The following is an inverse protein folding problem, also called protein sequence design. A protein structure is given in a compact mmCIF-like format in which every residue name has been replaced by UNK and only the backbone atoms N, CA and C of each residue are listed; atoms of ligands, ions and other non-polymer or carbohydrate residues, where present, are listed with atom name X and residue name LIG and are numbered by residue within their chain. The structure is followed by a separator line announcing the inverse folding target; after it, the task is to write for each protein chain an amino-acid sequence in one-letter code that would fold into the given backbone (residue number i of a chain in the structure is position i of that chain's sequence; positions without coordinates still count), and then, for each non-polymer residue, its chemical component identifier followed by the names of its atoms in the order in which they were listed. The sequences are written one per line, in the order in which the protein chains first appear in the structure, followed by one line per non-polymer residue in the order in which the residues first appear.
data_IF_388094871530
#
_entry.id   IF_388094871530
#
_cell.length_a   1.000
_cell.length_b   1.000
_cell.length_c   1.000
_cell.angle_alpha   90.00
_cell.angle_beta   90.00
_cell.angle_gamma   90.00
#
_symmetry.space_group_name_H-M   'P 1'
#
loop_
_entity.id
_entity.type
_entity.pdbx_description
1 polymer ?
#
# COMPACT_ATOMS: atom_id res chain seq x y z
N UNK A 1 9.27 -15.31 2.60
CA UNK A 1 10.45 -15.53 3.47
C UNK A 1 10.12 -15.15 5.01
N UNK A 2 10.55 -15.42 5.97
CA UNK A 2 10.62 -15.05 7.07
C UNK A 2 11.57 -15.38 8.16
N UNK A 3 11.54 -14.95 9.33
CA UNK A 3 12.81 -15.16 10.13
C UNK A 3 12.10 -16.14 10.90
N UNK A 4 10.83 -16.40 11.10
CA UNK A 4 10.02 -17.59 12.04
C UNK A 4 9.79 -18.87 11.13
N UNK A 5 10.29 -20.10 11.55
CA UNK A 5 10.19 -21.06 10.94
C UNK A 5 8.45 -21.49 11.14
N UNK A 6 7.92 -20.98 11.87
CA UNK A 6 6.26 -21.85 12.45
C UNK A 6 5.18 -21.25 11.06
N UNK A 7 5.59 -19.81 10.27
CA UNK A 7 4.57 -18.98 9.51
C UNK A 7 4.63 -20.30 8.38
N UNK A 8 5.71 -20.73 7.97
CA UNK A 8 5.75 -21.91 7.02
C UNK A 8 5.48 -22.74 7.00
N UNK A 9 5.57 -23.90 8.12
CA UNK A 9 3.87 -24.81 8.34
C UNK A 9 2.93 -24.26 8.21
N UNK A 10 2.18 -23.20 8.70
CA UNK A 10 1.20 -22.86 8.63
C UNK A 10 0.93 -22.47 7.34
N UNK A 11 1.73 -21.85 6.18
CA UNK A 11 1.71 -21.66 4.92
C UNK A 11 1.46 -23.24 3.78
N UNK A 12 2.20 -24.15 4.03
CA UNK A 12 2.43 -25.47 3.82
C UNK A 12 1.22 -26.40 4.32
N UNK A 13 0.40 -26.11 5.24
CA UNK A 13 -0.94 -26.80 5.60
C UNK A 13 -2.07 -25.69 5.34
N UNK A 14 -2.12 -24.76 4.92
CA UNK A 14 -2.59 -24.08 3.88
C UNK A 14 -3.55 -24.80 2.72
N UNK A 15 -4.62 -24.42 2.27
CA UNK A 15 -5.41 -24.86 1.43
C UNK A 15 -4.37 -24.90 -0.23
N UNK A 16 -3.85 -24.22 -0.17
CA UNK A 16 -2.77 -24.07 -1.29
C UNK A 16 -1.25 -24.23 -1.35
N UNK A 17 -0.94 -24.88 -0.01
CA UNK A 17 0.67 -24.74 0.56
C UNK A 17 1.24 -25.73 -0.57
N UNK A 18 0.33 -26.93 -0.92
CA UNK A 18 1.55 -27.71 -1.51
C UNK A 18 1.54 -26.84 -3.62
N UNK A 19 0.97 -25.78 -3.98
CA UNK A 19 1.49 -24.95 -5.00
C UNK A 19 2.93 -24.11 -4.55
N UNK A 20 3.15 -24.14 -4.01
CA UNK A 20 5.07 -23.33 -3.75
C UNK A 20 6.00 -24.27 -3.94
N UNK A 21 6.74 -23.93 -4.74
CA UNK A 21 8.12 -24.56 -4.74
C UNK A 21 8.71 -24.29 -3.56
N UNK A 22 8.92 -25.60 -3.69
CA UNK A 22 9.92 -26.12 -2.16
C UNK A 22 10.82 -25.05 -1.51
N UNK A 23 11.83 -25.29 -3.00
CA UNK A 23 12.96 -24.35 -2.39
C UNK A 23 13.02 -22.72 -2.57
N UNK A 24 11.90 -22.15 -2.71
CA UNK A 24 11.52 -20.84 -2.69
C UNK A 24 11.22 -20.27 -1.46
N UNK A 25 11.26 -21.50 -0.25
CA UNK A 25 10.53 -21.01 1.14
C UNK A 25 12.50 -21.13 1.89
N UNK A 26 12.52 -19.91 2.08
CA UNK A 26 13.78 -19.27 2.72
C UNK A 26 13.24 -18.95 3.91
N UNK A 27 13.59 -19.43 5.24
CA UNK A 27 13.93 -19.08 6.70
C UNK A 27 14.23 -19.14 7.60
N UNK A 28 14.27 -18.36 8.65
CA UNK A 28 15.28 -18.53 9.51
C UNK A 28 14.88 -19.10 10.67
N UNK A 29 15.67 -19.23 11.90
CA UNK A 29 15.58 -20.12 13.20
C UNK A 29 15.33 -19.35 14.11
N UNK A 30 15.70 -17.67 13.90
CA UNK A 30 15.32 -16.67 15.21
C UNK A 30 14.22 -15.82 14.93
N UNK A 31 12.81 -15.39 15.53
CA UNK A 31 12.26 -14.43 14.71
C UNK A 31 13.39 -13.35 15.54
N UNK A 32 12.25 -11.77 14.60
CA UNK A 32 12.73 -10.89 15.01
C UNK A 32 11.93 -9.77 16.24
N UNK A 33 11.18 -10.63 17.16
CA UNK A 33 10.59 -10.67 18.08
C UNK A 33 9.85 -8.62 18.00
N UNK A 34 9.26 -8.57 17.14
CA UNK A 34 9.04 -7.19 16.90
C UNK A 34 10.17 -6.06 16.70
N UNK A 35 11.20 -5.85 16.75
CA UNK A 35 11.92 -5.19 16.09
C UNK A 35 12.84 -5.32 15.20
N UNK A 36 12.46 -4.05 14.39
CA UNK A 36 13.24 -3.73 12.99
C UNK A 36 14.69 -3.83 12.94
N UNK A 37 15.21 -3.38 14.06
CA UNK A 37 17.02 -3.04 13.87
C UNK A 37 17.58 -4.57 13.51
N UNK A 38 16.71 -5.62 14.22
CA UNK A 38 17.00 -7.21 14.43
C UNK A 38 16.28 -7.79 13.16
N UNK A 39 15.62 -7.26 12.49
CA UNK A 39 15.00 -7.50 11.25
C UNK A 39 16.17 -6.85 9.81
N UNK A 40 16.58 -5.65 10.53
CA UNK A 40 17.37 -5.14 9.32
C UNK A 40 18.89 -5.47 9.36
N UNK A 41 19.52 -4.75 10.35
CA UNK A 41 20.96 -5.37 11.00
C UNK A 41 21.92 -6.28 11.43
N UNK A 42 20.62 -7.64 11.93
CA UNK A 42 21.54 -8.63 12.18
C UNK A 42 20.98 -10.04 11.81
N UNK A 43 19.68 -10.55 12.18
CA UNK A 43 19.37 -11.74 12.03
C UNK A 43 18.73 -11.55 10.17
N UNK A 44 17.97 -10.53 10.28
CA UNK A 44 17.78 -10.35 8.73
C UNK A 44 18.85 -10.22 7.62
N UNK A 45 20.02 -9.67 7.89
CA UNK A 45 21.02 -9.27 7.20
C UNK A 45 21.85 -10.79 6.99
N UNK A 46 22.11 -11.55 7.75
CA UNK A 46 22.14 -12.94 7.50
C UNK A 46 21.72 -13.66 6.68
N UNK A 47 20.35 -13.70 6.50
CA UNK A 47 19.62 -14.75 5.60
C UNK A 47 19.24 -13.88 4.39
N UNK A 48 19.46 -12.26 4.23
CA UNK A 48 19.35 -12.17 2.81
C UNK A 48 19.52 -12.11 1.67
N UNK A 49 21.28 -13.07 1.70
CA UNK A 49 21.47 -13.34 0.61
C UNK A 49 21.43 -14.59 0.00
N UNK A 50 20.71 -15.20 0.94
CA UNK A 50 19.84 -16.54 0.72
C UNK A 50 18.49 -16.50 -0.05
N UNK A 51 17.95 -15.25 0.33
CA UNK A 51 16.51 -15.02 -0.42
C UNK A 51 17.01 -13.95 -1.34
N UNK A 52 18.14 -13.43 -2.15
CA UNK A 52 18.73 -12.79 -2.95
C UNK A 52 18.78 -13.55 -4.03
N UNK A 53 19.18 -14.84 -3.66
CA UNK A 53 19.33 -16.01 -4.40
C UNK A 53 18.55 -16.65 -5.32
N UNK A 54 17.51 -16.51 -4.54
CA UNK A 54 16.01 -17.29 -4.64
C UNK A 54 15.61 -16.28 -6.12
N UNK A 55 16.00 -14.78 -5.30
CA UNK A 55 14.85 -13.71 -6.06
C UNK A 55 15.77 -13.96 -7.40
N UNK A 56 16.98 -13.78 -7.65
CA UNK A 56 17.88 -14.45 -9.18
C UNK A 56 17.88 -15.31 -9.74
N UNK A 57 17.84 -16.70 -9.25
CA UNK A 57 17.15 -17.70 -9.74
C UNK A 57 15.45 -17.34 -10.84
N UNK A 58 14.83 -16.57 -10.13
CA UNK A 58 13.15 -16.61 -10.52
C UNK A 58 13.16 -15.26 -11.61
N UNK A 59 14.33 -14.43 -11.64
CA UNK A 59 14.40 -13.37 -12.49
C UNK A 59 15.19 -13.42 -13.69
N UNK A 60 16.09 -14.52 -13.51
CA UNK A 60 16.26 -15.23 -14.83
C UNK A 60 15.62 -16.62 -15.51
N UNK A 61 14.68 -16.86 -14.72
CA UNK A 61 13.83 -17.66 -15.18
C UNK A 61 12.78 -16.83 -15.89
N UNK A 62 12.69 -15.58 -16.05
CA UNK A 62 11.04 -14.90 -16.97
C UNK A 62 11.98 -14.57 -18.08
N UNK A 63 11.60 -14.27 -19.17
CA UNK A 63 11.68 -13.79 -20.59
C UNK A 63 11.51 -12.19 -20.34
N UNK A 64 11.26 -11.48 -20.20
CA UNK A 64 11.01 -10.06 -19.28
C UNK A 64 10.42 -9.77 -18.38
N UNK A 65 11.37 -9.50 -17.01
CA UNK A 65 10.77 -9.25 -15.54
C UNK A 65 10.22 -8.15 -15.43
N UNK A 66 8.82 -7.49 -15.59
CA UNK A 66 8.54 -6.03 -15.24
C UNK A 66 8.63 -5.55 -13.99
N UNK A 67 8.68 -6.35 -12.53
CA UNK A 67 8.90 -5.68 -11.54
C UNK A 67 8.77 -6.94 -10.50
N UNK A 68 9.32 -6.03 -9.24
CA UNK A 68 9.05 -7.07 -7.83
C UNK A 68 7.73 -6.48 -7.19
N UNK A 69 7.24 -7.50 -6.41
CA UNK A 69 6.04 -7.00 -5.69
C UNK A 69 6.06 -7.46 -4.28
N UNK A 70 6.22 -7.07 -3.15
CA UNK A 70 6.47 -7.19 -2.07
C UNK A 70 5.05 -7.04 -0.89
N UNK A 71 4.44 -8.23 -0.31
CA UNK A 71 3.87 -7.81 0.41
C UNK A 71 4.03 -8.12 2.28
N UNK A 72 4.19 -7.02 2.50
CA UNK A 72 4.90 -7.03 4.36
C UNK A 72 4.08 -5.88 4.82
N UNK A 73 4.19 -6.63 6.26
CA UNK A 73 3.56 -5.03 7.79
C UNK A 73 4.83 -4.30 7.96
N UNK A 74 4.39 -3.01 8.57
CA UNK A 74 5.62 -2.12 8.98
C UNK A 74 5.36 -2.14 10.35
N UNK A 75 4.49 -2.68 11.08
CA UNK A 75 4.30 -3.06 12.56
C UNK A 75 5.36 -4.07 13.02
N UNK A 76 5.64 -5.07 12.31
CA UNK A 76 6.21 -6.37 13.00
C UNK A 76 8.06 -5.89 13.00
N UNK A 77 8.86 -6.80 13.00
CA UNK A 77 9.92 -6.69 12.58
C UNK A 77 11.24 -6.98 11.68
N UNK A 78 10.15 -8.73 11.12
CA UNK A 78 10.36 -9.44 9.83
C UNK A 78 10.27 -8.65 8.47
N UNK A 79 8.78 -8.61 8.56
CA UNK A 79 8.31 -7.71 7.83
C UNK A 79 8.96 -6.26 7.23
N UNK A 80 8.89 -5.39 8.51
CA UNK A 80 9.27 -4.27 8.56
C UNK A 80 11.26 -4.31 8.27
N UNK A 81 11.69 -4.51 8.80
CA UNK A 81 13.25 -4.59 9.22
C UNK A 81 13.86 -5.40 7.69
N UNK A 82 13.49 -6.60 7.80
CA UNK A 82 14.21 -7.64 6.55
C UNK A 82 13.61 -6.92 5.16
N UNK A 83 12.05 -6.58 5.88
CA UNK A 83 11.77 -6.21 4.25
C UNK A 83 12.13 -5.15 3.37
N UNK A 84 12.48 -4.10 4.47
CA UNK A 84 13.07 -3.08 3.70
C UNK A 84 13.83 -2.79 3.40
N UNK A 85 14.83 -3.84 4.03
CA UNK A 85 16.63 -4.43 3.51
C UNK A 85 16.39 -4.72 2.45
N UNK A 86 15.25 -6.31 1.90
CA UNK A 86 15.17 -6.95 0.32
C UNK A 86 15.00 -5.57 -0.29
N UNK A 87 13.90 -4.56 -0.39
CA UNK A 87 13.62 -3.70 -1.33
C UNK A 87 14.88 -2.90 -1.21
N UNK A 88 15.76 -2.12 -0.87
CA UNK A 88 17.09 -1.79 -1.16
C UNK A 88 17.70 -2.51 -1.91
N UNK A 89 17.89 -3.92 -1.45
CA UNK A 89 18.68 -4.93 -2.51
C UNK A 89 18.23 -5.28 -3.51
N UNK A 90 17.15 -5.25 -3.53
CA UNK A 90 16.79 -5.69 -5.46
C UNK A 90 16.57 -3.99 -5.79
N UNK A 91 16.67 -3.22 -5.37
CA UNK A 91 16.81 -1.70 -5.97
C UNK A 91 18.11 -1.78 -6.40
N UNK A 92 19.20 -1.84 -5.88
CA UNK A 92 20.82 -1.61 -5.64
C UNK A 92 21.16 -2.67 -7.17
N UNK A 93 20.22 -4.08 -7.43
CA UNK A 93 20.63 -5.07 -8.02
C UNK A 93 19.96 -4.82 -9.71
N UNK A 94 18.85 -4.10 -9.34
CA UNK A 94 17.99 -4.38 -10.67
C UNK A 94 17.21 -2.87 -10.53
N UNK A 95 17.79 -1.53 -10.88
CA UNK A 95 17.42 -0.53 -10.74
C UNK A 95 16.49 0.15 -11.63
N UNK A 96 16.46 -0.96 -12.68
CA UNK A 96 15.18 -0.30 -13.87
C UNK A 96 14.08 -0.78 -13.61
N UNK A 97 13.65 -1.87 -12.52
CA UNK A 97 12.57 -2.57 -12.43
C UNK A 97 11.65 -2.15 -11.49
N UNK A 98 10.22 -2.03 -11.88
CA UNK A 98 9.33 -1.30 -10.60
C UNK A 98 9.48 -2.09 -9.18
N UNK A 99 8.80 -1.74 -8.30
CA UNK A 99 9.06 -2.23 -7.18
C UNK A 99 7.88 -1.47 -6.57
N UNK A 100 6.80 -2.48 -6.30
CA UNK A 100 5.95 -2.36 -5.88
C UNK A 100 5.97 -3.07 -4.32
N UNK A 101 4.84 -1.83 -3.61
CA UNK A 101 4.85 -3.06 -2.13
C UNK A 101 3.31 -2.63 -1.47
N UNK A 102 2.95 -3.92 -0.95
CA UNK A 102 1.35 -4.02 -0.49
C UNK A 102 1.82 -3.80 0.90
N UNK A 103 1.80 -2.39 1.99
CA UNK A 103 2.45 -2.27 3.34
C UNK A 103 1.16 -1.85 4.02
N UNK A 104 1.31 -3.15 5.19
CA UNK A 104 -0.21 -3.02 5.68
C UNK A 104 0.56 -1.98 7.26
N UNK A 105 -0.02 -0.53 7.11
CA UNK A 105 -0.01 0.07 8.25
C UNK A 105 -0.19 -0.46 9.74
N UNK A 106 0.68 -0.46 10.86
CA UNK A 106 -0.31 -0.70 12.03
C UNK A 106 -1.43 0.09 12.39
N UNK A 107 -1.95 -0.57 13.58
CA UNK A 107 -3.16 0.21 13.99
C UNK A 107 -3.39 -0.12 15.52
N UNK A 108 -3.67 1.10 16.87
CA UNK A 108 -4.05 0.23 18.16
C UNK A 108 -4.94 -0.31 17.99
N UNK A 109 -5.81 -0.25 17.28
CA UNK A 109 -7.10 -1.10 17.54
C UNK A 109 -7.28 -2.48 17.44
N UNK A 110 -6.32 -3.07 16.51
CA UNK A 110 -6.03 -4.42 15.98
C UNK A 110 -4.67 -5.30 17.06
N UNK A 111 -3.81 -4.62 17.34
CA UNK A 111 -2.40 -5.02 17.89
C UNK A 111 -1.97 -4.25 18.97
N UNK A 112 -1.72 -5.32 20.19
CA UNK A 112 -1.35 -4.89 21.25
C UNK A 112 0.25 -4.26 21.10
N UNK A 113 1.04 -4.39 20.32
CA UNK A 113 2.23 -4.08 20.25
C UNK A 113 2.74 -2.49 20.66
N UNK A 114 3.20 -2.39 21.24
CA UNK A 114 3.90 -1.00 22.33
C UNK A 114 4.89 -0.43 21.17
N UNK A 115 5.87 -1.31 20.15
CA UNK A 115 6.86 -0.82 19.79
C UNK A 115 6.38 -0.65 18.19
N UNK A 116 5.15 -0.73 17.49
CA UNK A 116 4.77 -0.96 15.87
C UNK A 116 5.44 0.97 15.86
N UNK A 117 4.70 1.93 16.32
CA UNK A 117 5.32 3.48 15.56
C UNK A 117 7.18 3.27 15.06
N UNK A 118 7.48 2.75 15.98
CA UNK A 118 9.25 2.64 15.72
C UNK A 118 9.37 2.18 14.38
N UNK A 119 8.69 1.03 14.49
CA UNK A 119 9.19 0.12 13.29
C UNK A 119 8.43 0.36 12.02
N UNK A 120 7.27 1.12 11.94
CA UNK A 120 6.68 1.70 10.89
C UNK A 120 7.31 3.28 10.45
N UNK A 121 7.65 4.13 11.67
CA UNK A 121 8.49 5.00 10.65
C UNK A 121 9.69 5.01 10.26
N UNK A 122 10.58 4.26 10.77
CA UNK A 122 11.53 3.26 10.28
C UNK A 122 11.61 2.84 8.88
N UNK A 123 10.22 2.39 8.63
CA UNK A 123 10.46 1.11 7.22
C UNK A 123 9.86 2.37 6.26
N UNK A 124 9.02 3.62 6.68
CA UNK A 124 8.32 4.36 5.39
C UNK A 124 9.69 4.86 4.92
N UNK A 125 10.88 5.37 6.03
CA UNK A 125 11.94 6.21 5.76
C UNK A 125 12.69 5.37 4.46
N UNK A 126 12.43 3.74 4.74
CA UNK A 126 13.06 3.17 3.58
C UNK A 126 12.43 2.86 2.61
N UNK A 127 10.76 3.00 2.49
CA UNK A 127 10.05 2.69 1.29
C UNK A 127 10.00 4.16 0.51
N UNK A 128 10.26 5.99 0.93
CA UNK A 128 10.09 6.77 0.15
C UNK A 128 11.21 6.66 -0.54
N UNK A 129 12.41 5.88 -0.31
CA UNK A 129 13.46 6.14 -1.36
C UNK A 129 13.38 4.98 -2.27
N UNK A 130 13.02 4.09 -2.09
CA UNK A 130 13.39 2.47 -2.79
C UNK A 130 12.18 2.01 -3.41
N UNK A 131 11.15 2.29 -2.68
CA UNK A 131 9.92 1.81 -3.70
C UNK A 131 9.18 2.58 -4.73
N UNK A 132 8.94 1.94 -5.77
CA UNK A 132 8.52 2.88 -6.73
C UNK A 132 6.76 3.16 -6.21
N UNK A 133 6.03 2.09 -6.24
CA UNK A 133 4.65 2.05 -5.21
C UNK A 133 4.39 1.46 -4.36
N UNK A 134 3.74 2.45 -3.68
CA UNK A 134 3.53 1.73 -2.16
C UNK A 134 1.72 1.82 -1.88
N UNK A 135 0.93 0.56 -2.22
CA UNK A 135 -0.46 0.27 -2.09
C UNK A 135 -0.82 0.49 -0.17
N UNK A 136 -1.15 1.37 0.33
CA UNK A 136 -0.81 1.89 1.96
C UNK A 136 -2.64 0.82 1.90
N UNK A 137 -2.28 0.14 3.30
CA UNK A 137 -3.30 -0.68 3.78
C UNK A 137 -3.15 -0.40 5.17
N UNK A 138 -4.36 -0.16 5.62
CA UNK A 138 -4.67 0.50 7.36
C UNK A 138 -5.22 -0.84 8.10
N UNK A 139 -4.62 -1.42 8.81
CA UNK A 139 -5.81 -2.41 9.73
C UNK A 139 -6.89 -1.38 10.53
N UNK A 140 -6.73 -0.49 10.49
CA UNK A 140 -7.77 0.21 11.82
C UNK A 140 -8.80 0.45 10.18
N UNK A 141 -8.66 1.34 9.03
CA UNK A 141 -9.75 1.08 8.10
C UNK A 141 -10.45 -0.20 7.96
N UNK A 142 -9.79 -1.14 7.36
CA UNK A 142 -9.64 -2.42 7.53
C UNK A 142 -11.19 -3.24 8.33
N UNK A 143 -10.61 -3.05 10.04
CA UNK A 143 -11.61 -3.58 10.99
C UNK A 143 -12.84 -2.26 11.05
N UNK A 144 -12.61 -1.37 10.85
CA UNK A 144 -13.88 -0.46 10.48
C UNK A 144 -14.93 -1.07 9.72
N UNK A 145 -13.95 -1.13 8.52
CA UNK A 145 -15.41 -1.65 7.23
C UNK A 145 -15.73 -3.05 7.60
N UNK A 146 -14.95 -4.19 8.25
CA UNK A 146 -15.56 -5.10 8.78
C UNK A 146 -16.99 -5.26 9.71
N UNK A 147 -16.38 -4.31 10.71
CA UNK A 147 -17.45 -4.05 11.87
C UNK A 147 -18.46 -3.29 11.56
N UNK A 148 -18.40 -1.96 11.17
CA UNK A 148 -19.46 -1.39 10.63
C UNK A 148 -20.25 -1.66 9.16
N UNK A 149 -19.38 -2.10 8.14
CA UNK A 149 -20.00 -2.08 6.66
C UNK A 149 -20.78 -3.57 6.86
N UNK A 150 -19.88 -4.56 6.95
CA UNK A 150 -19.48 -5.48 6.77
C UNK A 150 -20.74 -6.35 7.89
N UNK A 151 -21.02 -5.63 8.80
CA UNK A 151 -21.79 -6.29 9.93
C UNK A 151 -21.38 -7.19 11.04
N UNK A 152 -20.00 -7.30 10.85
CA UNK A 152 -19.15 -8.67 11.50
C UNK A 152 -18.71 -7.87 12.88
N UNK A 153 -19.33 -8.48 14.08
CA UNK A 153 -19.46 -8.56 15.86
C UNK A 153 -18.23 -8.76 15.88
N UNK A 154 -17.25 -9.57 15.46
CA UNK A 154 -15.90 -9.90 16.09
C UNK A 154 -14.92 -10.14 14.72
N UNK A 155 -14.79 -9.26 13.79
CA UNK A 155 -13.37 -9.50 12.85
C UNK A 155 -12.66 -10.25 13.29
N UNK A 156 -12.11 -10.64 12.52
CA UNK A 156 -10.63 -12.30 12.84
C UNK A 156 -9.83 -11.69 11.48
N UNK A 157 -8.36 -11.75 11.88
CA UNK A 157 -7.62 -11.38 10.83
C UNK A 157 -7.99 -12.59 9.44
N UNK A 158 -8.52 -13.13 9.24
CA UNK A 158 -8.93 -14.41 8.02
C UNK A 158 -10.25 -13.36 6.86
N UNK A 159 -11.36 -12.24 7.46
CA UNK A 159 -11.43 -11.63 7.36
C UNK A 159 -11.13 -9.63 6.91
N UNK A 160 -9.96 -9.48 7.25
CA UNK A 160 -9.18 -8.40 7.02
C UNK A 160 -8.73 -8.87 5.63
N UNK A 161 -7.78 -10.08 5.95
CA UNK A 161 -7.40 -10.88 4.49
C UNK A 161 -8.13 -11.17 3.16
N UNK A 162 -9.08 -11.27 3.48
CA UNK A 162 -10.46 -11.19 2.12
C UNK A 162 -10.31 -10.13 1.70
N UNK A 163 -10.29 -8.40 2.17
CA UNK A 163 -10.66 -7.53 1.77
C UNK A 163 -8.53 -7.16 1.05
N UNK A 164 -7.95 -7.06 1.93
CA UNK A 164 -6.70 -7.06 1.53
C UNK A 164 -6.74 -7.59 -0.63
N UNK A 165 -6.77 -9.07 -0.20
CA UNK A 165 -7.18 -10.18 -1.36
C UNK A 165 -7.42 -9.55 -2.52
N UNK A 166 -8.70 -9.05 -2.12
CA UNK A 166 -10.11 -8.85 -3.36
C UNK A 166 -9.32 -7.61 -3.70
N UNK A 167 -8.20 -6.35 -3.31
CA UNK A 167 -8.32 -5.29 -3.76
C UNK A 167 -6.32 -5.57 -4.44
N UNK A 168 -5.78 -6.34 -3.86
CA UNK A 168 -4.65 -6.80 -4.44
C UNK A 168 -4.98 -6.93 -5.66
N UNK A 169 -5.96 -8.28 -5.89
CA UNK A 169 -6.65 -8.91 -7.28
C UNK A 169 -7.46 -7.93 -8.18
N UNK A 170 -7.76 -6.66 -7.21
CA UNK A 170 -8.03 -5.61 -8.40
C UNK A 170 -6.62 -4.87 -9.23
N UNK A 171 -5.49 -4.48 -8.24
CA UNK A 171 -5.12 -3.84 -8.55
C UNK A 171 -3.99 -4.58 -9.91
N UNK A 172 -3.64 -5.54 -9.33
CA UNK A 172 -2.98 -6.83 -10.36
C UNK A 172 -4.32 -7.44 -11.43
N UNK A 173 -4.83 -7.05 -11.99
CA UNK A 173 -6.22 -7.51 -12.69
C UNK A 173 -5.76 -6.95 -14.35
N UNK A 174 -5.02 -6.08 -14.73
CA UNK A 174 -4.36 -5.75 -15.67
C UNK A 174 -3.08 -6.62 -16.70
N UNK A 175 -2.79 -7.00 -15.28
CA UNK A 175 -1.03 -7.62 -15.19
C UNK A 175 -1.71 -8.78 -16.03
N UNK A 176 -2.52 -9.81 -14.98
CA UNK A 176 -3.33 -11.18 -15.35
C UNK A 176 -4.35 -11.48 -17.03
N UNK A 177 -4.86 -10.49 -17.03
CA UNK A 177 -6.29 -10.69 -17.84
C UNK A 177 -5.68 -9.28 -19.15
N UNK A 178 -6.36 -9.82 -20.20
CA UNK A 178 -6.63 -9.02 -21.21
C UNK A 178 -7.95 -8.12 -21.33
N UNK A 179 -7.62 -6.72 -20.91
CA UNK A 179 -8.78 -5.89 -21.08
C UNK A 179 -8.58 -5.06 -22.00
N UNK A 180 -9.60 -4.62 -22.47
CA UNK A 180 -9.90 -3.48 -23.40
C UNK A 180 -9.22 -2.21 -23.44
N UNK A 181 -8.91 -1.85 -21.83
CA UNK A 181 -7.73 -1.01 -21.70
C UNK A 181 -6.96 -1.22 -20.40
N UNK A 182 -5.79 -1.82 -20.91
CA UNK A 182 -4.53 -2.67 -20.15
C UNK A 182 -3.67 -1.08 -19.54
N UNK A 183 -3.56 -1.12 -18.48
CA UNK A 183 -2.33 -0.81 -17.63
C UNK A 183 -1.18 -1.50 -17.49
N UNK A 184 -0.21 -1.91 -17.50
CA UNK A 184 1.45 -1.91 -17.26
C UNK A 184 1.99 -1.32 -15.84
N UNK A 185 2.21 -2.44 -15.15
CA UNK A 185 3.19 -1.65 -13.57
C UNK A 185 3.58 -0.22 -14.31
N UNK A 186 4.62 -0.16 -15.02
CA UNK A 186 5.02 1.29 -15.10
C UNK A 186 4.12 2.11 -15.97
N UNK A 187 3.12 1.95 -16.38
CA UNK A 187 1.91 2.80 -16.82
C UNK A 187 1.23 3.24 -15.75
N UNK A 188 1.41 1.83 -15.00
CA UNK A 188 0.10 2.57 -13.53
C UNK A 188 1.19 4.00 -12.65
N UNK A 189 2.36 3.33 -12.42
CA UNK A 189 3.26 4.59 -12.05
C UNK A 189 3.34 6.03 -12.32
N UNK A 190 3.95 5.94 -13.79
CA UNK A 190 3.49 7.25 -14.76
C UNK A 190 2.64 7.66 -14.80
N UNK A 191 1.47 7.25 -14.62
CA UNK A 191 -0.15 8.05 -14.54
C UNK A 191 -0.54 8.20 -13.01
N UNK A 192 -0.44 7.70 -11.88
CA UNK A 192 0.05 7.93 -10.47
C UNK A 192 0.78 8.89 -9.89
N UNK A 193 2.04 8.65 -10.28
CA UNK A 193 3.12 9.52 -9.34
C UNK A 193 3.27 10.92 -10.22
N UNK A 194 3.12 11.92 -9.80
CA UNK A 194 3.31 13.43 -10.47
C UNK A 194 4.56 13.49 -9.88
N UNK A 195 5.53 13.21 -8.58
CA UNK A 195 6.64 13.40 -7.87
C UNK A 195 6.66 12.17 -7.21
N UNK A 196 8.46 11.96 -7.41
CA UNK A 196 8.58 10.96 -6.97
C UNK A 196 8.73 10.10 -5.12
N UNK A 197 8.94 11.21 -4.50
CA UNK A 197 8.23 10.85 -3.35
C UNK A 197 7.20 10.83 -2.84
N UNK A 198 5.87 11.17 -3.30
CA UNK A 198 4.81 10.85 -3.14
C UNK A 198 3.94 10.05 -4.18
N UNK A 199 4.84 8.71 -3.82
CA UNK A 199 4.37 7.43 -4.23
C UNK A 199 3.07 6.21 -3.68
N UNK A 200 2.54 7.10 -2.52
CA UNK A 200 1.87 6.19 -1.38
C UNK A 200 0.29 6.24 -1.74
N UNK A 201 0.11 4.75 -2.08
CA UNK A 201 -1.57 5.50 -2.65
C UNK A 201 -2.70 4.94 -1.75
N UNK A 202 -3.75 5.46 -1.62
CA UNK A 202 -5.10 4.70 -0.78
C UNK A 202 -5.80 4.23 -1.88
N UNK A 203 -5.89 2.82 -1.18
CA UNK A 203 -6.73 1.89 -2.26
C UNK A 203 -7.95 1.68 -1.42
N UNK A 204 -9.28 1.04 -2.28
CA UNK A 204 -10.43 1.04 -1.93
C UNK A 204 -10.47 -0.23 -2.85
N UNK A 205 -11.61 -0.59 -2.48
CA UNK A 205 -12.69 -1.82 -3.30
C UNK A 205 -14.40 -1.50 -2.86
N UNK A 206 -15.08 -1.92 -3.90
CA UNK A 206 -16.89 -2.09 -4.17
C UNK A 206 -16.97 -3.09 -5.29
N UNK A 207 -18.15 -3.83 -5.08
CA UNK A 207 -18.75 -3.55 -3.58
C UNK A 207 -18.19 -4.02 -1.99
N UNK A 208 -18.46 -3.33 -1.33
CA UNK A 208 -18.66 -3.62 0.05
C UNK A 208 -20.08 -4.12 0.69
N UNK A 209 -20.87 -5.04 0.42
CA UNK A 209 -21.65 -5.66 0.80
C UNK A 209 -21.69 -6.99 1.82
N UNK A 210 -22.61 -6.66 3.01
CA UNK A 210 -22.64 -8.03 4.17
C UNK A 210 -23.50 -9.10 3.34
N UNK A 211 -23.19 -10.17 3.85
CA UNK A 211 -23.99 -11.63 3.23
C UNK A 211 -25.46 -11.49 3.08
N UNK A 212 -26.22 -10.75 3.89
CA UNK A 212 -27.73 -10.58 3.61
C UNK A 212 -27.91 -9.44 3.43
N UNK A 213 -27.02 -8.53 2.55
CA UNK A 213 -27.71 -7.48 1.90
C UNK A 213 -27.28 -7.62 0.48
N UNK A 214 -26.91 -8.35 0.15
CA UNK A 214 -25.64 -8.81 -1.62
C UNK A 214 -27.28 -8.92 -2.31
N UNK A 215 -28.36 -9.39 -1.93
CA UNK A 215 -29.46 -9.93 -2.33
C UNK A 215 -29.93 -8.94 -3.22
N UNK A 216 -30.06 -7.80 -2.28
CA UNK A 216 -31.17 -6.99 -2.62
C UNK A 216 -30.37 -5.69 -3.07
N UNK A 217 -28.96 -5.87 -3.46
CA UNK A 217 -28.27 -4.36 -4.22
C UNK A 217 -28.18 -4.52 -5.28
N UNK A 218 -28.93 -4.03 -6.57
CA UNK A 218 -28.71 -3.83 -7.92
C UNK A 218 -27.48 -3.62 -8.14
N UNK A 219 -26.07 -4.47 -8.24
CA UNK A 219 -24.98 -3.71 -8.42
C UNK A 219 -24.93 -3.05 -10.09
N UNK A 220 -24.93 -1.05 -10.10
CA UNK A 220 -24.35 -0.80 -11.59
C UNK A 220 -23.72 -0.20 -11.41
N UNK A 221 -22.91 0.06 -12.28
CA UNK A 221 -21.94 1.27 -12.60
C UNK A 221 -21.97 2.52 -11.81
N UNK A 222 -22.99 3.20 -12.14
CA UNK A 222 -22.77 4.77 -11.04
C UNK A 222 -22.78 3.92 -9.27
N UNK A 223 -23.45 3.17 -8.86
CA UNK A 223 -23.36 2.91 -7.54
C UNK A 223 -22.27 2.06 -7.18
N UNK A 224 -21.20 1.46 -7.63
CA UNK A 224 -20.01 1.18 -7.85
C UNK A 224 -19.30 3.05 -7.97
N UNK A 225 -19.40 3.24 -8.72
CA UNK A 225 -18.54 4.68 -8.79
C UNK A 225 -18.74 5.67 -7.67
N UNK A 226 -19.79 5.58 -7.41
CA UNK A 226 -20.32 6.52 -5.94
C UNK A 226 -19.59 5.60 -4.79
N UNK A 227 -19.43 4.53 -4.52
CA UNK A 227 -19.02 3.60 -3.34
C UNK A 227 -17.78 3.69 -3.55
N UNK A 228 -16.79 4.02 -4.43
CA UNK A 228 -15.86 4.10 -4.79
C UNK A 228 -14.62 5.06 -3.82
N UNK A 229 -15.62 6.49 -4.31
CA UNK A 229 -15.13 7.43 -3.21
C UNK A 229 -15.23 7.56 -2.37
N UNK A 230 -16.50 6.85 -1.40
CA UNK A 230 -17.14 7.01 -0.11
C UNK A 230 -15.72 6.68 0.97
N UNK A 231 -15.53 7.82 1.72
CA UNK A 231 -14.26 7.96 2.68
C UNK A 231 -14.33 6.27 3.51
N UNK A 232 -15.71 5.40 3.71
CA UNK A 232 -15.99 4.28 4.54
C UNK A 232 -15.60 2.78 3.86
N UNK A 233 -15.17 3.44 2.55
CA UNK A 233 -14.65 2.24 1.59
C UNK A 233 -13.36 2.34 1.21
N UNK A 234 -12.50 3.20 1.79
CA UNK A 234 -11.00 3.44 1.89
C UNK A 234 -10.65 2.21 2.08
N UNK A 235 -9.25 1.70 2.11
CA UNK A 235 -8.66 0.89 2.89
C UNK A 235 -7.34 1.59 3.59
N UNK A 236 -7.39 2.98 3.98
CA UNK A 236 -6.69 3.56 4.43
C UNK A 236 -7.44 4.52 5.65
N UNK A 237 -7.21 4.44 6.56
CA UNK A 237 -8.39 5.81 7.83
C UNK A 237 -7.92 6.94 7.78
N UNK A 238 -8.26 7.35 6.60
CA UNK A 238 -7.78 8.83 6.13
C UNK A 238 -8.98 9.24 5.52
N UNK A 239 -9.65 10.31 5.76
CA UNK A 239 -10.80 11.34 5.17
C UNK A 239 -10.19 11.74 3.74
N UNK A 240 -10.60 10.91 2.57
CA UNK A 240 -10.21 11.57 1.32
C UNK A 240 -10.69 13.29 0.82
N UNK A 241 -11.67 13.63 2.04
CA UNK A 241 -12.30 14.96 1.93
C UNK A 241 -11.37 16.15 2.25
N UNK A 242 -10.61 15.59 3.53
CA UNK A 242 -10.09 16.26 4.24
C UNK A 242 -8.86 16.71 3.18
N UNK A 243 -8.26 16.23 2.22
CA UNK A 243 -7.63 16.30 1.24
C UNK A 243 -7.93 16.83 -0.39
N UNK A 244 -7.00 16.69 -1.43
CA UNK A 244 -6.97 16.87 -2.61
C UNK A 244 -6.45 15.39 -3.35
N UNK A 245 -7.28 14.75 -4.06
CA UNK A 245 -6.53 13.76 -5.47
C UNK A 245 -5.06 14.46 -6.08
N UNK A 246 -4.47 13.90 -6.16
CA UNK A 246 -3.36 14.45 -7.35
C UNK A 246 -3.71 13.39 -8.43
N UNK A 247 -3.93 12.51 -8.40
CA UNK A 247 -4.23 11.38 -9.57
C UNK A 247 -4.94 10.09 -9.02
N UNK A 248 -5.97 9.64 -10.00
CA UNK A 248 -6.84 8.41 -8.76
C UNK A 248 -6.87 7.52 -10.51
N UNK A 249 -6.36 6.34 -9.95
CA UNK A 249 -6.94 5.09 -11.20
C UNK A 249 -8.37 4.37 -11.00
N UNK A 250 -9.06 4.25 -11.24
CA UNK A 250 -10.42 2.98 -11.67
C UNK A 250 -10.38 1.99 -11.81
N UNK A 251 -10.32 0.77 -11.48
CA UNK A 251 -9.39 -0.70 -12.22
C UNK A 251 -11.50 -1.37 -11.76
N UNK A 252 -12.26 -1.24 -12.92
CA UNK A 252 -13.17 -2.08 -13.00
C UNK A 252 -12.91 -3.32 -13.59
N UNK A 253 -14.04 -4.57 -13.00
CA UNK A 253 -14.11 -5.84 -13.60
C UNK A 253 -15.33 -5.89 -13.58
N UNK A 254 -16.05 -6.61 -14.78
CA UNK A 254 -16.93 -7.46 -15.47
C UNK A 254 -17.67 -6.88 -16.41
N UNK A 255 -18.40 -7.28 -17.18
CA UNK A 255 -19.15 -6.72 -18.21
C UNK A 255 -20.14 -5.26 -18.07
N UNK A 256 -19.34 -4.73 -18.48
CA UNK A 256 -20.22 -2.89 -18.71
C UNK A 256 -19.63 -2.38 -19.36
N UNK A 257 -20.16 -1.41 -20.02
CA UNK A 257 -20.24 -0.20 -20.77
C UNK A 257 -19.20 0.72 -21.06
N UNK A 258 -17.98 0.63 -21.84
CA UNK A 258 -16.68 1.37 -21.23
C UNK A 258 -17.55 3.29 -20.87
N UNK A 259 -18.33 3.47 -22.06
CA UNK A 259 -19.16 4.76 -22.51
C UNK A 259 -19.64 5.28 -20.82
N UNK A 260 -20.43 4.25 -20.15
CA UNK A 260 -21.04 4.75 -18.76
C UNK A 260 -19.94 4.69 -17.76
N UNK A 261 -18.73 4.08 -17.94
CA UNK A 261 -17.68 3.79 -16.84
C UNK A 261 -17.07 5.16 -16.99
N UNK A 262 -16.68 6.24 -18.22
CA UNK A 262 -16.04 7.09 -18.71
C UNK A 262 -16.95 8.65 -18.50
N UNK A 263 -18.41 7.97 -18.31
CA UNK A 263 -19.76 9.43 -18.06
C UNK A 263 -19.32 9.08 -16.54
N UNK A 264 -19.35 8.07 -15.78
CA UNK A 264 -19.74 8.33 -14.48
C UNK A 264 -18.83 8.89 -13.73
N UNK A 265 -17.14 7.89 -14.25
CA UNK A 265 -16.41 9.03 -14.04
C UNK A 265 -16.25 10.44 -13.78
N UNK A 266 -16.15 11.32 -15.30
CA UNK A 266 -16.50 12.31 -15.45
C UNK A 266 -17.58 13.83 -14.67
N UNK A 267 -18.82 12.49 -14.62
CA UNK A 267 -19.44 12.95 -13.57
C UNK A 267 -19.17 13.34 -12.04
N UNK A 268 -18.62 12.62 -11.43
CA UNK A 268 -17.37 12.11 -10.05
C UNK A 268 -16.73 13.62 -10.01
N UNK A 269 -15.99 13.56 -11.04
CA UNK A 269 -15.02 14.79 -10.89
C UNK A 269 -15.70 16.28 -11.20
N UNK A 270 -16.86 16.18 -11.95
CA UNK A 270 -17.28 17.52 -11.96
C UNK A 270 -18.06 17.93 -10.72
N UNK A 271 -18.72 17.15 -9.98
CA UNK A 271 -19.46 17.16 -8.90
C UNK A 271 -18.22 17.24 -7.79
N UNK A 272 -17.42 16.75 -7.76
CA UNK A 272 -16.31 17.10 -6.62
C UNK A 272 -14.97 17.81 -7.70
N UNK A 273 -14.92 18.53 -8.17
CA UNK A 273 -13.74 19.67 -8.77
C UNK A 273 -13.40 20.10 -7.41
N UNK A 274 -13.45 20.62 -6.79
CA UNK A 274 -12.10 21.31 -5.79
C UNK A 274 -11.41 19.90 -4.68
N UNK A 275 -11.53 18.64 -4.63
CA UNK A 275 -11.35 17.56 -4.61
C UNK A 275 -10.41 17.06 -5.19
N UNK A 276 -10.63 17.33 -6.66
CA UNK A 276 -9.33 17.26 -7.62
C UNK A 276 -8.01 18.26 -7.70
N UNK A 277 -6.83 18.27 -7.90
CA UNK A 277 -6.25 19.64 -8.14
C UNK A 277 -6.00 19.98 -9.65
N UNK A 278 -6.41 20.45 -9.44
CA UNK A 278 -7.06 21.40 -11.32
C UNK A 278 -5.44 21.87 -11.76
N UNK A 279 -4.44 21.95 -11.49
CA UNK A 279 -3.08 21.70 -12.44
C UNK A 279 -2.86 20.56 -12.97
N UNK A 280 -3.29 19.43 -12.11
CA UNK A 280 -3.05 18.24 -13.44
C UNK A 280 -4.24 17.89 -14.04
N UNK A 281 -4.49 18.06 -15.52
CA UNK A 281 -5.50 17.47 -16.25
C UNK A 281 -5.16 16.89 -16.53
N UNK A 282 -6.63 16.11 -16.58
CA UNK A 282 -7.03 14.28 -16.96
C UNK A 282 -6.53 13.44 -15.88
N UNK A 283 -6.16 14.37 -14.77
CA UNK A 283 -5.62 13.09 -13.44
C UNK A 283 -6.39 11.85 -12.91
N UNK A 284 -7.67 11.59 -13.45
CA UNK A 284 -8.09 10.20 -13.43
C UNK A 284 -8.22 9.50 -14.56
N UNK A 285 -7.86 8.06 -14.67
CA UNK A 285 -7.47 6.86 -15.37
C UNK A 285 -8.87 5.70 -14.87
N UNK A 286 -9.63 5.30 -16.03
CA UNK A 286 -10.48 4.31 -15.74
C UNK A 286 -10.22 3.28 -16.63
N UNK A 287 -9.90 2.29 -15.65
CA UNK A 287 -9.50 0.88 -16.65
C UNK A 287 -10.65 -0.76 -16.52
N UNK A 288 -11.15 -1.26 -17.50
CA UNK A 288 -12.28 -1.82 -18.09
C UNK A 288 -11.48 -3.50 -18.31
N UNK A 289 -12.04 -4.56 -17.58
CA UNK A 289 -11.47 -5.80 -17.57
C UNK A 289 -12.82 -6.83 -17.19
N UNK A 290 -13.09 -7.29 -18.59
CA UNK A 290 -14.04 -8.13 -18.70
C UNK A 290 -14.45 -9.43 -17.68
N UNK A 291 -13.22 -9.72 -17.44
CA UNK A 291 -12.83 -10.97 -16.65
C UNK A 291 -13.54 -10.32 -14.53
N UNK A 292 -14.73 -10.76 -14.38
CA UNK A 292 -15.13 -10.08 -12.67
C UNK A 292 -14.48 -11.08 -11.72
N UNK A 293 -14.50 -10.64 -10.79
CA UNK A 293 -13.82 -11.32 -9.83
C UNK A 293 -15.02 -12.71 -9.39
N UNK A 294 -14.36 -13.58 -8.54
CA UNK A 294 -15.09 -14.55 -8.31
C UNK A 294 -16.36 -14.25 -7.37
N UNK A 295 -17.19 -14.59 -7.37
CA UNK A 295 -18.29 -14.29 -6.93
C UNK A 295 -19.13 -13.54 -6.77
N UNK A 296 -19.14 -12.12 -7.58
CA UNK A 296 -19.68 -10.95 -8.19
C UNK A 296 -19.70 -10.65 -9.23
N UNK A 297 -20.31 -10.23 -9.82
CA UNK A 297 -20.71 -9.86 -11.36
C UNK A 297 -20.12 -9.09 -12.31
N UNK A 298 -19.63 -7.56 -11.40
CA UNK A 298 -18.70 -6.46 -10.83
C UNK A 298 -18.25 -5.94 -10.09
N UNK A 299 -16.84 -5.26 -10.15
CA UNK A 299 -16.72 -4.93 -8.81
C UNK A 299 -15.68 -4.08 -9.76
N UNK A 300 -15.08 -2.81 -8.41
CA UNK A 300 -14.15 -1.72 -8.95
C UNK A 300 -12.83 -1.59 -8.07
N UNK A 301 -11.71 -1.67 -8.30
CA UNK A 301 -10.50 -1.48 -7.59
C UNK A 301 -10.41 0.52 -7.28
N UNK A 302 -9.94 0.67 -6.68
CA UNK A 302 -9.57 2.12 -6.59
C UNK A 302 -8.25 2.20 -5.99
N UNK A 303 -7.00 2.80 -6.74
CA UNK A 303 -6.00 3.46 -6.33
C UNK A 303 -6.13 4.94 -6.39
N UNK A 304 -5.91 5.75 -5.41
CA UNK A 304 -5.66 7.17 -5.23
C UNK A 304 -5.05 7.48 -4.73
N UNK A 305 -3.95 8.87 -5.48
CA UNK A 305 -2.58 9.44 -5.02
C UNK A 305 -3.26 10.61 -4.22
N UNK A 306 -3.76 10.40 -2.79
CA UNK A 306 -4.42 11.83 -2.45
C UNK A 306 -3.67 12.33 -1.49
N UNK A 307 -3.38 13.67 -0.54
CA UNK A 307 -3.20 14.69 -0.22
C UNK A 307 -3.51 13.74 1.25
N UNK A 308 -4.68 13.31 1.79
CA UNK A 308 -5.52 13.13 2.55
C UNK A 308 -4.56 11.83 3.34
N UNK A 309 -3.87 11.43 2.93
CA UNK A 309 -2.90 10.00 3.74
C UNK A 309 -1.85 10.44 3.95
N UNK A 310 -1.64 12.29 4.49
CA UNK A 310 -0.85 12.95 5.74
C UNK A 310 -1.60 12.46 6.93
N UNK A 311 -2.77 12.31 7.11
CA UNK A 311 -3.60 11.82 8.32
C UNK A 311 -3.00 10.94 8.77
N UNK A 312 -2.53 9.78 8.28
CA UNK A 312 -2.12 8.62 8.50
C UNK A 312 -0.29 8.77 9.06
N UNK A 313 0.07 9.64 8.07
CA UNK A 313 1.33 9.17 8.58
C UNK A 313 1.65 10.29 10.02
N UNK A 314 0.80 11.52 10.04
CA UNK A 314 0.63 12.36 11.45
C UNK A 314 0.52 11.63 12.19
N UNK A 315 -0.69 10.21 12.34
CA UNK A 315 -0.87 9.11 13.50
C UNK A 315 0.03 8.85 14.10
N UNK A 316 0.41 8.25 12.81
CA UNK A 316 1.97 7.07 13.04
C UNK A 316 3.23 8.24 14.05
N UNK A 317 3.55 9.45 13.08
CA UNK A 317 4.31 9.89 13.92
C UNK A 317 3.84 10.91 15.31
N UNK A 318 3.24 10.78 15.42
CA UNK A 318 2.49 11.22 16.88
C UNK A 318 2.59 10.34 17.95
N UNK A 319 2.58 8.77 17.51
CA UNK A 319 2.68 8.09 18.29
C UNK A 319 4.30 7.90 18.92
N UNK A 320 5.14 7.90 17.60
CA UNK A 320 6.57 7.73 17.40
C UNK A 320 7.72 8.40 18.30
N UNK A 321 6.65 10.61 18.32
CA UNK A 321 7.39 11.19 18.44
C UNK A 321 6.73 10.89 20.42
N UNK A 322 5.25 10.26 20.78
CA UNK A 322 4.99 9.97 22.53
C UNK A 322 6.39 9.33 23.21
N UNK A 323 6.46 8.26 22.13
CA UNK A 323 7.67 7.88 22.95
C UNK A 323 8.86 7.51 22.93
N UNK A 324 9.78 7.99 21.68
CA UNK A 324 11.21 8.74 21.60
C UNK A 324 11.73 9.52 22.30
N UNK A 325 10.31 10.40 22.43
CA UNK A 325 10.64 11.50 23.95
C UNK A 325 10.78 10.80 24.89
N UNK A 326 10.17 9.93 25.40
CA UNK A 326 10.20 9.14 26.41
C UNK A 326 11.60 7.58 26.58
N UNK A 327 11.89 7.66 25.46
CA UNK A 327 13.10 6.68 25.16
C UNK A 327 12.79 5.35 25.62
N UNK A 328 11.45 5.28 25.72
CA UNK A 328 10.93 3.93 25.71
C UNK A 328 11.38 2.52 24.57
N UNK A 329 11.75 1.85 24.80
CA UNK A 329 11.90 0.64 24.29
C UNK A 329 13.12 1.15 23.65
N UNK A 330 13.58 2.29 23.29
CA UNK A 330 15.40 2.49 22.24
C UNK A 330 16.36 1.29 22.53
N UNK A 331 16.96 0.94 24.03
CA UNK A 331 17.65 -0.08 23.77
C UNK A 331 17.19 -1.18 23.36
N UNK A 332 16.38 -1.76 22.74
CA UNK A 332 16.11 -2.70 22.17
C UNK A 332 16.61 -2.53 20.78
N UNK A 333 16.98 -1.36 20.25
CA UNK A 333 17.07 -1.02 18.84
C UNK A 333 18.48 -0.95 18.78
N UNK A 334 19.40 0.02 19.94
CA UNK A 334 20.32 0.70 19.83
C UNK A 334 21.53 -0.46 20.20
N UNK A 335 20.67 -2.05 20.97
CA UNK A 335 21.42 -2.90 21.72
C UNK A 335 21.81 -4.15 20.02
N UNK A 336 21.27 -3.90 19.18
CA UNK A 336 21.30 -4.25 17.84
C UNK A 336 22.28 -3.29 17.02
N UNK A 337 22.89 -2.28 17.10
CA UNK A 337 23.81 -1.60 16.84
C UNK A 337 22.97 -0.08 15.85
N UNK A 338 21.78 -0.24 16.06
CA UNK A 338 21.22 1.43 15.80
C UNK A 338 22.25 2.35 16.24
N UNK A 339 21.98 3.23 15.80
CA UNK A 339 21.91 4.37 16.35
C UNK A 339 20.57 5.58 16.82
N UNK A 340 20.63 6.24 18.32
CA UNK A 340 19.31 7.00 18.32
C UNK A 340 19.71 8.27 17.22
N UNK A 341 20.45 8.45 16.58
CA UNK A 341 20.63 10.12 15.70
C UNK A 341 19.79 9.37 14.17
N UNK A 342 19.18 7.76 13.51
CA UNK A 342 18.79 7.05 12.75
C UNK A 342 17.45 7.31 12.76
N UNK A 343 16.65 7.09 14.38
CA UNK A 343 15.11 7.94 14.78
C UNK A 343 14.99 8.81 14.58
N UNK A 344 16.02 9.85 14.61
CA UNK A 344 15.99 11.20 14.38
C UNK A 344 15.50 11.34 12.79
N UNK A 345 16.53 11.21 12.04
CA UNK A 345 16.60 10.81 10.75
C UNK A 345 15.18 10.43 9.90
N UNK A 346 15.08 9.53 10.10
CA UNK A 346 13.60 8.58 10.04
C UNK A 346 12.42 9.76 10.23
N UNK A 347 12.18 10.43 11.74
CA UNK A 347 11.74 11.09 12.15
C UNK A 347 11.15 12.38 11.01
N UNK A 348 12.27 12.67 11.27
CA UNK A 348 12.47 14.15 10.15
C UNK A 348 12.08 13.92 8.72
N UNK A 349 12.65 12.73 7.81
CA UNK A 349 11.78 12.55 6.89
C UNK A 349 10.32 12.23 6.26
N UNK A 350 10.19 11.68 7.85
CA UNK A 350 8.47 11.52 8.00
C UNK A 350 7.99 13.07 7.82
N UNK A 351 8.03 13.82 8.75
CA UNK A 351 7.88 14.86 8.63
C UNK A 351 7.91 15.75 7.34
N UNK A 352 9.07 15.59 7.26
CA UNK A 352 9.41 16.39 5.18
C UNK A 352 8.18 15.93 4.39
N UNK A 353 7.90 14.40 4.45
CA UNK A 353 6.95 13.74 3.66
C UNK A 353 5.51 14.23 3.66
N UNK A 354 5.52 14.68 5.36
CA UNK A 354 3.45 15.54 5.46
C UNK A 354 3.72 16.41 5.03
N UNK A 355 5.18 17.20 5.17
CA UNK A 355 4.69 18.73 4.54
C UNK A 355 5.05 18.82 3.08
N UNK A 356 4.98 18.28 1.90
CA UNK A 356 5.42 17.84 0.77
C UNK A 356 3.80 17.51 0.58
N UNK A 357 3.17 16.60 1.17
CA UNK A 357 1.23 16.40 0.98
C UNK A 357 1.01 17.48 1.51
N UNK A 358 1.36 18.60 2.40
CA UNK A 358 0.27 19.97 2.21
C UNK A 358 0.76 20.98 1.84
N UNK A 359 2.11 21.15 1.57
CA UNK A 359 2.08 21.88 0.04
C UNK A 359 1.63 21.48 -1.21
N UNK A 360 1.51 20.51 -1.60
CA UNK A 360 0.66 20.29 -2.37
C UNK A 360 -1.12 19.98 -2.45
N UNK A 361 -1.35 20.01 -1.01
CA UNK A 361 -3.19 20.12 -0.97
C UNK A 361 -3.26 21.53 -0.94
N UNK A 362 -2.25 22.58 -0.53
CA UNK A 362 -2.65 23.93 -0.81
C UNK A 362 -2.09 24.81 -1.90
N UNK A 363 -1.62 24.21 -2.83
CA UNK A 363 -1.05 24.59 -3.86
C UNK A 363 -2.17 24.98 -5.12
N UNK A 364 -1.75 25.91 -5.81
CA UNK A 364 -3.42 26.49 -6.85
C UNK A 364 -2.83 26.75 -8.06
N UNK A 365 -3.14 26.55 -8.80
CA UNK A 365 -2.60 26.74 -10.47
C UNK A 365 -2.08 27.92 -10.71
N UNK A 366 -2.52 29.22 -9.88
CA UNK A 366 -1.69 30.21 -10.11
C UNK A 366 -0.07 30.43 -9.67
N UNK A 367 0.31 29.44 -8.46
CA UNK A 367 1.41 29.35 -7.84
C UNK A 367 2.24 28.38 -8.88
N UNK A 368 2.12 27.07 -9.24
CA UNK A 368 3.29 26.89 -10.37
C UNK A 368 4.02 27.47 -11.32
N UNK A 369 3.48 28.46 -12.19
CA UNK A 369 4.57 29.30 -12.42
C UNK A 369 5.75 29.68 -11.95
N UNK A 370 5.88 30.03 -10.89
CA UNK A 370 7.20 30.37 -10.20
C UNK A 370 8.13 28.89 -9.75
N UNK A 371 7.34 27.57 -9.52
CA UNK A 371 8.08 26.77 -9.04
C UNK A 371 8.88 25.78 -9.98
N UNK A 372 8.64 26.02 -11.67
CA UNK A 372 9.68 25.45 -12.64
C UNK A 372 11.17 25.86 -12.66
N UNK A 373 10.70 27.46 -12.04
CA UNK A 373 12.28 28.04 -12.38
C UNK A 373 13.19 28.10 -11.07
N UNK A 374 12.59 27.54 -10.09
CA UNK A 374 13.48 26.96 -8.82
C UNK A 374 14.22 25.74 -9.09
N UNK A 375 13.48 24.72 -9.83
CA UNK A 375 15.08 23.59 -9.96
C UNK A 375 15.46 23.53 -11.53
N UNK A 376 15.93 24.64 -11.83
CA UNK A 376 16.99 24.55 -12.78
C UNK A 376 17.88 25.73 -12.64
N UNK A 377 18.14 25.65 -11.51
CA UNK A 377 19.26 26.75 -10.51
C UNK A 377 20.39 26.33 -10.41
#
# INVERSE_FOLDING_TARGET
MDLEPGTMDSVRAGPFGQLFRPDNFVFGQTGAGNNWAKGHYTEGAELIDTVLDVVRKEAEGCDCLQGFQVTHSLGGGTGSGMGTLLISKIREEFPDRIMETFSVFPSPKVSDTVVEPYNATLSVHQLVENADEVQVIDNEALYDICFRTLKLTTPTYGDLNHLVSAAMSGVTCSLRFPGQLNSDLRKLAVNLIPFPRLHFFMIGFAPLTSRGSQQYRALTVPELTQQMFDAKNMMCASDPRHGRYLTACAMFRGRMSTKEVDEQMLNVQNKNSSYFVEWIPHNTKSSVCDIPPKGLKMAVTFVGNSTAIQEMFKRVSDQFTAMFRRKAFLHWYTGEGMDEMEFTEAESNMNDLVSEYQQYQDATAEEDGEFEEEEEG
#
